data_IF_550945048753
#
_entry.id   IF_550945048753
#
_cell.length_a   1.000
_cell.length_b   1.000
_cell.length_c   1.000
_cell.angle_alpha   90.00
_cell.angle_beta   90.00
_cell.angle_gamma   90.00
#
_symmetry.space_group_name_H-M   'P 1'
#
loop_
_entity.id
_entity.type
_entity.pdbx_description
1 polymer ?
#
# COMPACT_ATOMS: atom_id res chain seq x y z
N UNK A 1 -40.85 0.83 -41.16
CA UNK A 1 -40.29 -0.64 -41.17
C UNK A 1 -38.85 -0.67 -40.68
N UNK A 2 -38.02 -0.13 -41.22
CA UNK A 2 -36.54 -0.44 -40.65
C UNK A 2 -36.54 -0.21 -38.93
N UNK A 3 -37.22 0.69 -38.71
CA UNK A 3 -37.43 1.81 -37.37
C UNK A 3 -37.78 0.80 -36.23
N UNK A 4 -39.34 0.52 -36.69
CA UNK A 4 -40.49 -0.79 -36.22
C UNK A 4 -40.28 -1.80 -35.76
N UNK A 5 -39.12 -2.31 -36.30
CA UNK A 5 -38.39 -3.73 -35.68
C UNK A 5 -37.24 -3.62 -34.88
N UNK A 6 -36.85 -2.20 -35.17
CA UNK A 6 -35.40 -1.77 -34.46
C UNK A 6 -35.47 -1.84 -32.64
N UNK A 7 -36.65 -0.79 -32.66
CA UNK A 7 -36.80 -0.19 -31.69
C UNK A 7 -37.32 -1.41 -30.00
N UNK A 8 -38.11 -2.16 -30.47
CA UNK A 8 -38.37 -3.51 -29.99
C UNK A 8 -37.35 -4.45 -29.73
N UNK A 9 -36.61 -4.61 -30.49
CA UNK A 9 -35.60 -5.16 -30.64
C UNK A 9 -34.44 -5.10 -29.24
N UNK A 10 -34.28 -3.31 -29.75
CA UNK A 10 -33.50 -2.79 -28.41
C UNK A 10 -33.67 -2.69 -27.36
N UNK A 11 -35.36 -2.27 -26.91
CA UNK A 11 -35.78 -2.24 -25.74
C UNK A 11 -36.05 -3.51 -25.01
N UNK A 12 -35.84 -4.63 -25.60
CA UNK A 12 -35.48 -6.26 -25.03
C UNK A 12 -34.61 -6.55 -24.83
N UNK A 13 -33.39 -6.34 -25.68
CA UNK A 13 -32.02 -6.01 -25.06
C UNK A 13 -31.61 -6.18 -24.00
N UNK A 14 -32.06 -4.09 -23.91
CA UNK A 14 -31.80 -3.49 -22.77
C UNK A 14 -32.29 -4.04 -21.77
N UNK A 15 -33.25 -5.19 -21.67
CA UNK A 15 -34.16 -4.97 -20.48
C UNK A 15 -33.54 -6.76 -20.01
N UNK A 16 -32.96 -7.60 -20.82
CA UNK A 16 -32.52 -8.69 -20.85
C UNK A 16 -30.77 -8.34 -20.13
N UNK A 17 -30.25 -7.17 -20.45
CA UNK A 17 -28.47 -6.87 -19.58
C UNK A 17 -29.15 -5.96 -18.51
N UNK A 18 -30.32 -5.38 -18.13
CA UNK A 18 -30.42 -4.79 -16.99
C UNK A 18 -30.82 -6.15 -15.90
N UNK A 19 -31.50 -7.06 -16.54
CA UNK A 19 -31.84 -8.19 -15.55
C UNK A 19 -30.70 -9.07 -14.81
N UNK A 20 -29.70 -9.54 -16.10
CA UNK A 20 -28.31 -9.98 -15.84
C UNK A 20 -27.70 -8.60 -15.14
N UNK A 21 -27.53 -7.92 -15.33
CA UNK A 21 -26.69 -7.30 -14.18
C UNK A 21 -27.26 -6.83 -12.82
N UNK A 22 -28.43 -6.89 -12.56
CA UNK A 22 -29.59 -6.89 -11.52
C UNK A 22 -28.81 -8.40 -10.78
N UNK A 23 -28.94 -9.71 -11.34
CA UNK A 23 -28.65 -10.60 -10.79
C UNK A 23 -26.96 -11.22 -10.37
N UNK A 24 -26.29 -10.26 -11.65
CA UNK A 24 -24.83 -10.53 -11.37
C UNK A 24 -24.47 -9.97 -10.12
N UNK A 25 -24.99 -8.72 -9.48
CA UNK A 25 -25.00 -7.91 -8.14
C UNK A 25 -25.30 -8.12 -7.57
N UNK A 26 -26.51 -9.63 -7.42
CA UNK A 26 -27.00 -9.78 -6.72
C UNK A 26 -25.97 -11.24 -5.99
N UNK A 27 -25.33 -11.96 -7.08
CA UNK A 27 -25.04 -13.37 -6.80
C UNK A 27 -23.49 -12.67 -6.95
N UNK A 28 -22.78 -12.00 -6.75
CA UNK A 28 -21.50 -11.69 -7.00
C UNK A 28 -20.65 -11.55 -6.06
N UNK A 29 -21.42 -11.00 -4.57
CA UNK A 29 -20.70 -11.44 -3.18
C UNK A 29 -20.66 -12.56 -2.56
N UNK A 30 -21.58 -13.43 -2.99
CA UNK A 30 -20.99 -14.76 -2.63
C UNK A 30 -20.07 -15.77 -2.82
N UNK A 31 -19.33 -15.04 -4.01
CA UNK A 31 -17.40 -15.83 -4.38
C UNK A 31 -16.99 -15.23 -4.07
N UNK A 32 -16.05 -15.73 -3.78
CA UNK A 32 -14.17 -15.44 -3.81
C UNK A 32 -13.72 -14.37 -3.99
N UNK A 33 -13.25 -13.07 -4.37
CA UNK A 33 -12.50 -12.27 -5.47
C UNK A 33 -10.90 -12.45 -5.14
N UNK A 34 -10.50 -12.41 -6.62
CA UNK A 34 -8.77 -12.59 -6.77
C UNK A 34 -8.02 -10.93 -6.31
N UNK A 35 -7.49 -10.71 -5.16
CA UNK A 35 -6.66 -9.63 -5.03
C UNK A 35 -5.11 -9.94 -5.57
N UNK A 36 -4.73 -9.13 -5.08
CA UNK A 36 -3.22 -8.75 -5.30
C UNK A 36 -2.42 -7.61 -4.22
N UNK A 37 -1.63 -8.38 -3.04
CA UNK A 37 -1.28 -7.68 -2.23
C UNK A 37 0.09 -6.63 -2.75
N UNK A 38 -0.25 -5.23 -2.09
CA UNK A 38 0.45 -4.47 -2.27
C UNK A 38 2.25 -4.51 -1.81
N UNK A 39 2.14 -5.42 -0.93
CA UNK A 39 3.44 -5.56 0.09
C UNK A 39 4.50 -6.64 -0.53
N UNK A 40 3.95 -7.47 -0.49
CA UNK A 40 4.17 -8.65 -1.34
C UNK A 40 4.11 -9.10 -2.61
N UNK A 41 3.47 -8.56 -3.51
CA UNK A 41 2.99 -8.78 -4.89
C UNK A 41 2.43 -9.81 -5.20
N UNK A 42 2.06 -10.93 -3.97
CA UNK A 42 1.10 -12.09 -3.97
C UNK A 42 -0.21 -12.04 -4.32
N UNK A 43 -0.79 -12.91 -5.40
CA UNK A 43 -1.83 -12.86 -5.61
C UNK A 43 -2.93 -13.79 -4.60
N UNK A 44 -4.10 -13.51 -4.03
CA UNK A 44 -4.92 -14.55 -3.12
C UNK A 44 -6.40 -14.17 -3.21
N UNK A 45 -7.25 -14.92 -2.53
CA UNK A 45 -8.37 -14.80 -2.12
C UNK A 45 -9.01 -14.54 -1.42
N UNK A 46 -10.01 -13.90 -1.28
CA UNK A 46 -10.60 -12.96 -0.63
C UNK A 46 -12.14 -13.03 -0.23
N UNK A 47 -12.92 -12.68 0.08
CA UNK A 47 -14.17 -12.86 0.76
C UNK A 47 -14.68 -11.50 0.01
N UNK A 48 -15.71 -11.01 -0.93
CA UNK A 48 -16.06 -9.98 -1.55
C UNK A 48 -16.16 -9.00 -1.24
N UNK A 49 -16.44 -8.99 0.00
CA UNK A 49 -17.12 -7.78 0.77
C UNK A 49 -15.37 -7.51 1.42
N UNK A 50 -14.60 -7.90 1.69
CA UNK A 50 -13.26 -7.85 2.38
C UNK A 50 -12.45 -7.52 1.25
N UNK A 51 -12.45 -7.05 0.12
CA UNK A 51 -11.31 -6.96 -1.16
C UNK A 51 -10.81 -5.60 -0.87
N UNK A 52 -11.11 -4.49 -0.08
CA UNK A 52 -10.99 -3.07 -0.26
C UNK A 52 -9.94 -2.93 1.25
N UNK A 53 -9.92 -4.58 1.81
CA UNK A 53 -9.72 -4.20 4.17
C UNK A 53 -9.97 -5.91 3.79
N UNK A 54 -8.56 -6.15 3.78
CA UNK A 54 -7.57 -7.68 3.94
C UNK A 54 -6.44 -7.84 4.40
N UNK A 55 -5.89 -9.02 5.54
CA UNK A 55 -4.92 -9.24 5.75
C UNK A 55 -4.26 -10.15 5.08
N UNK A 56 -3.15 -9.94 4.44
CA UNK A 56 -2.48 -10.87 3.42
C UNK A 56 -1.57 -12.36 3.84
N UNK A 57 -2.37 -13.48 3.73
CA UNK A 57 -1.67 -14.18 4.05
C UNK A 57 -0.39 -14.73 3.94
N UNK A 58 0.16 -14.32 3.27
CA UNK A 58 1.60 -14.35 2.85
C UNK A 58 2.90 -14.03 3.69
N UNK A 59 2.49 -12.39 3.78
CA UNK A 59 2.82 -11.43 4.77
C UNK A 59 2.74 -10.88 5.72
N UNK A 60 1.39 -11.26 6.09
CA UNK A 60 0.23 -10.76 7.45
C UNK A 60 0.35 -9.12 7.05
N UNK A 61 0.57 -8.26 6.32
CA UNK A 61 0.49 -6.44 6.05
C UNK A 61 -1.08 -6.71 5.57
N UNK A 62 -1.33 -5.67 6.12
CA UNK A 62 -2.88 -5.12 6.09
C UNK A 62 -3.27 -4.45 4.86
N UNK A 63 -4.07 -4.95 3.61
CA UNK A 63 -3.93 -3.95 2.70
C UNK A 63 -6.04 -3.77 2.67
N UNK A 64 -5.86 -2.60 3.03
CA UNK A 64 -6.69 -1.43 2.62
C UNK A 64 -6.74 -0.30 2.72
N UNK A 65 -6.87 0.95 1.71
CA UNK A 65 -6.34 2.36 1.22
C UNK A 65 -7.24 2.75 1.20
N UNK A 66 -7.71 4.16 1.85
CA UNK A 66 -8.41 5.42 1.20
C UNK A 66 -7.79 5.54 -0.37
N UNK A 67 -8.78 6.70 -1.08
CA UNK A 67 -8.65 7.34 -2.01
C UNK A 67 -7.15 7.63 -2.12
N UNK A 68 -7.08 8.31 -1.25
CA UNK A 68 -5.32 9.16 -1.30
C UNK A 68 -4.22 8.30 -1.00
N UNK A 69 -4.33 7.01 -0.35
CA UNK A 69 -3.65 6.01 -0.46
C UNK A 69 -2.73 6.59 1.00
N UNK A 70 -3.82 6.53 2.16
CA UNK A 70 -3.38 6.16 3.16
C UNK A 70 -4.25 4.84 4.17
N UNK A 71 -4.50 4.29 5.04
CA UNK A 71 -4.60 3.60 5.67
C UNK A 71 -6.33 3.60 5.71
N UNK A 72 -7.52 2.84 5.28
CA UNK A 72 -9.09 2.72 5.52
C UNK A 72 -9.11 2.65 7.13
N UNK A 73 -8.26 2.30 7.81
CA UNK A 73 -8.35 1.94 9.47
C UNK A 73 -7.68 2.68 10.20
N UNK A 74 -7.84 2.76 11.61
CA UNK A 74 -6.40 3.30 12.55
C UNK A 74 -5.60 1.83 12.97
N UNK A 75 -4.25 1.80 12.43
CA UNK A 75 -3.14 1.48 12.93
C UNK A 75 -2.02 1.92 14.16
N UNK A 76 -2.61 2.03 15.16
CA UNK A 76 -1.98 2.38 16.30
C UNK A 76 -0.37 2.06 16.23
N UNK A 77 -0.10 0.71 16.10
CA UNK A 77 1.25 0.20 16.12
C UNK A 77 2.06 1.38 15.68
N UNK A 78 1.78 2.07 14.39
CA UNK A 78 2.56 3.04 13.72
C UNK A 78 2.97 4.39 14.26
N UNK A 79 2.34 4.67 15.48
CA UNK A 79 2.19 5.99 16.30
C UNK A 79 2.32 5.90 18.11
N UNK A 80 2.14 4.73 18.19
CA UNK A 80 3.18 4.01 19.58
C UNK A 80 3.77 2.98 19.32
N UNK A 81 4.11 3.44 20.28
CA UNK A 81 5.81 2.36 19.94
C UNK A 81 5.40 1.30 21.00
N UNK A 82 4.67 1.26 22.52
CA UNK A 82 4.31 0.78 23.40
C UNK A 82 3.53 -1.07 22.57
N UNK A 83 3.03 -0.28 21.40
CA UNK A 83 2.19 -1.33 20.89
C UNK A 83 3.26 -1.94 19.52
N UNK A 84 4.76 -1.28 19.18
CA UNK A 84 5.04 -2.21 18.52
C UNK A 84 6.33 -3.77 19.48
N UNK A 85 5.67 -4.53 18.44
CA UNK A 85 6.05 -6.12 19.50
C UNK A 85 7.47 -6.34 18.86
N UNK A 86 8.43 -6.30 19.83
CA UNK A 86 9.77 -6.10 19.78
C UNK A 86 10.27 -7.49 19.27
N UNK A 87 11.12 -7.44 17.67
CA UNK A 87 11.08 -8.52 16.71
C UNK A 87 12.58 -8.68 17.69
N UNK A 88 12.96 -9.12 19.38
CA UNK A 88 14.21 -9.79 19.51
C UNK A 88 14.24 -10.95 19.68
N UNK A 89 13.70 -11.87 18.66
CA UNK A 89 13.92 -13.11 18.63
C UNK A 89 14.39 -13.33 16.57
N UNK A 90 15.10 -12.61 16.49
CA UNK A 90 16.13 -13.15 15.66
C UNK A 90 17.42 -13.20 15.72
N UNK A 91 18.03 -13.35 17.09
CA UNK A 91 19.55 -13.14 17.52
C UNK A 91 19.74 -14.12 18.37
N UNK A 92 19.54 -15.34 18.27
CA UNK A 92 20.18 -16.60 18.58
C UNK A 92 20.28 -17.71 17.52
N UNK A 93 21.80 -17.62 17.57
CA UNK A 93 22.13 -18.69 16.34
C UNK A 93 23.91 -18.13 15.83
N UNK A 94 24.41 -18.01 16.43
CA UNK A 94 26.20 -18.06 15.97
C UNK A 94 27.09 -17.70 17.48
N UNK A 95 27.33 -18.72 17.97
CA UNK A 95 28.20 -18.63 18.96
C UNK A 95 29.60 -18.29 17.90
N UNK A 96 31.10 -17.54 18.61
CA UNK A 96 32.55 -17.61 18.57
C UNK A 96 32.52 -17.02 17.24
N UNK A 97 33.23 -15.57 17.79
CA UNK A 97 34.21 -15.27 17.35
C UNK A 97 34.27 -13.48 17.47
N UNK A 98 35.33 -12.86 18.43
CA UNK A 98 35.28 -11.45 18.42
C UNK A 98 35.53 -10.84 17.38
N UNK A 99 35.20 -10.55 16.39
CA UNK A 99 35.10 -9.45 15.77
C UNK A 99 34.83 -7.99 16.06
N UNK A 100 36.23 -7.10 16.46
CA UNK A 100 35.86 -5.68 17.09
C UNK A 100 34.49 -5.08 16.08
N UNK A 101 33.67 -4.99 17.28
CA UNK A 101 32.29 -3.92 17.19
C UNK A 101 32.52 -2.86 15.92
N UNK A 102 32.70 -2.68 14.88
CA UNK A 102 32.34 -1.59 13.83
C UNK A 102 31.13 -1.43 14.20
N UNK A 103 30.47 -0.70 15.21
CA UNK A 103 29.21 -0.03 15.70
C UNK A 103 28.65 1.00 14.77
N UNK A 104 28.74 0.66 13.10
CA UNK A 104 28.33 1.88 12.18
C UNK A 104 28.49 1.15 10.75
N UNK A 105 28.07 2.23 9.87
CA UNK A 105 27.65 1.89 8.76
C UNK A 105 29.11 1.63 7.85
N UNK A 106 30.18 1.95 8.44
CA UNK A 106 31.48 1.95 7.67
C UNK A 106 31.71 3.26 7.40
N UNK A 107 31.19 4.42 7.67
CA UNK A 107 31.47 6.11 7.82
C UNK A 107 32.11 6.18 9.17
N UNK A 108 33.13 7.32 8.59
CA UNK A 108 33.63 8.35 9.89
C UNK A 108 32.63 9.23 10.85
N UNK A 109 33.00 9.60 11.85
CA UNK A 109 32.02 10.11 12.69
C UNK A 109 31.49 11.56 11.93
N UNK A 110 32.52 12.14 11.13
CA UNK A 110 32.20 13.15 10.62
C UNK A 110 31.04 13.08 9.23
N UNK A 111 31.23 12.10 8.55
CA UNK A 111 30.06 11.48 7.64
C UNK A 111 28.97 11.07 7.92
N UNK A 112 28.54 10.55 9.16
CA UNK A 112 27.73 10.10 9.89
C UNK A 112 26.62 11.28 10.40
N UNK A 113 27.60 12.30 10.77
CA UNK A 113 27.40 13.88 11.22
C UNK A 113 26.69 14.38 10.16
N UNK A 114 27.41 14.09 8.98
CA UNK A 114 26.51 14.85 7.49
C UNK A 114 25.79 14.31 6.86
N UNK A 115 25.23 12.78 7.13
CA UNK A 115 24.19 11.64 7.05
C UNK A 115 23.10 12.86 7.55
N UNK A 116 22.88 12.72 8.71
CA UNK A 116 22.05 12.80 9.87
C UNK A 116 21.46 13.80 9.21
N UNK A 117 22.29 15.04 9.18
CA UNK A 117 22.23 16.81 8.62
C UNK A 117 20.77 16.39 7.73
N UNK A 118 21.91 15.59 6.09
CA UNK A 118 21.06 15.89 5.06
C UNK A 118 19.84 15.26 5.58
N UNK A 119 19.64 14.51 5.90
CA UNK A 119 18.23 13.91 6.69
C UNK A 119 17.62 14.66 7.36
N UNK A 120 17.82 15.54 7.89
CA UNK A 120 17.19 16.30 8.70
C UNK A 120 16.60 17.39 7.69
N UNK A 121 17.46 17.49 7.05
CA UNK A 121 17.00 19.10 6.39
C UNK A 121 16.60 18.42 5.30
N UNK A 122 16.03 17.13 4.59
CA UNK A 122 15.17 16.76 3.92
C UNK A 122 13.83 16.64 4.62
N UNK A 123 13.81 16.37 6.01
CA UNK A 123 12.41 16.13 6.04
C UNK A 123 12.29 16.90 6.93
N UNK A 124 12.87 18.24 7.15
CA UNK A 124 12.30 19.90 7.69
C UNK A 124 11.71 20.69 6.32
N UNK A 125 11.93 20.20 5.05
CA UNK A 125 11.77 20.98 3.69
C UNK A 125 10.59 20.65 3.24
N UNK A 126 10.27 22.34 3.14
CA UNK A 126 8.67 22.32 2.69
C UNK A 126 8.48 23.63 1.52
N UNK A 127 8.09 22.45 0.31
CA UNK A 127 7.71 23.12 -0.63
C UNK A 127 7.05 24.06 -1.05
N UNK A 128 7.46 25.61 -1.71
CA UNK A 128 7.08 26.90 -1.89
C UNK A 128 5.90 26.29 -2.56
N UNK A 129 5.64 25.52 -3.84
CA UNK A 129 4.29 25.33 -4.68
C UNK A 129 4.05 23.77 -4.62
N UNK A 130 3.25 23.37 -3.66
CA UNK A 130 3.17 21.58 -3.89
C UNK A 130 2.78 20.95 -4.75
N UNK A 131 2.37 21.49 -5.76
CA UNK A 131 2.39 20.44 -7.14
C UNK A 131 3.98 20.79 -7.57
N UNK A 132 4.81 21.16 -7.50
CA UNK A 132 6.20 21.29 -7.97
C UNK A 132 6.88 20.83 -7.01
N UNK A 133 6.32 19.80 -6.06
CA UNK A 133 7.28 19.36 -5.23
C UNK A 133 8.47 18.23 -5.75
N UNK A 134 8.02 17.93 -6.69
CA UNK A 134 9.07 16.86 -6.80
C UNK A 134 10.38 17.55 -7.73
N UNK A 135 10.18 18.97 -8.58
CA UNK A 135 11.12 19.37 -9.22
C UNK A 135 12.02 20.39 -7.91
N UNK A 136 11.07 21.12 -6.81
CA UNK A 136 11.71 21.88 -6.11
C UNK A 136 12.56 20.63 -5.27
N UNK A 137 12.31 19.58 -4.87
CA UNK A 137 12.88 19.08 -3.88
C UNK A 137 14.70 18.16 -4.97
N UNK A 138 14.58 18.64 -5.89
CA UNK A 138 15.38 17.84 -6.87
C UNK A 138 16.59 18.81 -6.78
N UNK A 139 15.70 20.11 -7.05
CA UNK A 139 17.08 21.66 -6.89
C UNK A 139 17.55 21.67 -5.49
N UNK A 140 16.62 21.44 -4.29
CA UNK A 140 16.92 21.86 -3.13
C UNK A 140 18.32 20.58 -2.68
N UNK A 141 18.08 19.27 -3.35
CA UNK A 141 19.19 18.09 -3.20
C UNK A 141 20.24 18.80 -4.15
N UNK A 142 20.41 19.58 -4.87
CA UNK A 142 21.34 20.03 -5.60
C UNK A 142 22.49 21.41 -4.76
N UNK A 143 21.75 21.54 -3.87
CA UNK A 143 22.63 22.55 -3.48
C UNK A 143 22.91 22.36 -1.72
#
# INVERSE_FOLDING_TARGET
MEYDMILPAVTGASGVFAGCAVLYSKLRPHYPVKVNCWFCNKDTKVAFRLRESWYCPACQQYNGFTEDGDYNRDLPAQYCESLNVTSRKHKEGSSGNQLKLALGNGFCQTCNLNQALKVRALADYTPIHPDNYDKEIEDYRRN
#
